data_IF_871664140809
#
_entry.id   IF_871664140809
#
_cell.length_a   1.000
_cell.length_b   1.000
_cell.length_c   1.000
_cell.angle_alpha   90.00
_cell.angle_beta   90.00
_cell.angle_gamma   90.00
#
_symmetry.space_group_name_H-M   'P 1'
#
loop_
_entity.id
_entity.type
_entity.pdbx_description
1 polymer ?
#
# COMPACT_ATOMS: atom_id res chain seq x y z
N UNK A 1 39.32 14.13 16.25
CA UNK A 1 40.12 12.95 15.91
C UNK A 1 41.01 13.35 14.35
N UNK A 2 42.53 14.03 14.97
CA UNK A 2 43.46 14.00 15.05
C UNK A 2 43.63 12.82 13.77
N UNK A 3 44.78 12.50 12.94
CA UNK A 3 46.41 12.99 12.88
C UNK A 3 46.50 13.97 11.07
N UNK A 4 47.38 14.67 11.47
CA UNK A 4 49.03 14.83 11.91
C UNK A 4 49.69 13.54 10.29
N UNK A 5 50.65 14.35 9.44
CA UNK A 5 51.51 13.96 9.33
C UNK A 5 52.38 15.72 8.86
N UNK A 6 53.46 16.03 9.48
CA UNK A 6 54.49 15.65 9.53
C UNK A 6 55.88 16.33 8.43
N UNK A 7 55.76 17.66 9.07
CA UNK A 7 56.81 18.23 8.38
C UNK A 7 58.51 18.38 8.67
N UNK A 8 59.41 17.88 8.29
CA UNK A 8 60.57 18.67 8.34
C UNK A 8 61.55 18.91 7.33
N UNK A 9 62.88 18.96 7.51
CA UNK A 9 63.46 20.08 6.01
C UNK A 9 64.63 19.51 5.65
N UNK A 10 64.78 20.46 4.30
CA UNK A 10 66.00 21.02 4.11
C UNK A 10 66.05 21.19 2.41
N UNK A 11 66.99 22.07 2.21
CA UNK A 11 67.33 22.54 0.97
C UNK A 11 67.03 23.07 -0.15
N UNK A 12 67.63 24.64 0.29
CA UNK A 12 67.74 25.84 -0.85
C UNK A 12 68.45 25.60 -1.61
N UNK A 13 68.32 25.57 -2.71
CA UNK A 13 68.97 26.11 -4.15
C UNK A 13 68.89 25.73 -5.52
N UNK A 14 67.40 26.28 -6.20
CA UNK A 14 67.98 26.25 -7.86
C UNK A 14 66.96 27.08 -8.13
N UNK A 15 67.51 28.15 -8.68
CA UNK A 15 66.55 29.29 -9.40
C UNK A 15 65.94 28.65 -10.82
N UNK A 16 64.85 27.83 -10.02
CA UNK A 16 64.03 27.26 -11.92
C UNK A 16 63.12 28.84 -12.01
N UNK A 17 63.78 28.70 -13.38
CA UNK A 17 62.88 29.48 -14.28
C UNK A 17 61.42 28.99 -14.50
N UNK A 18 60.54 29.09 -13.60
CA UNK A 18 59.32 29.49 -13.82
C UNK A 18 58.58 29.71 -14.34
N UNK A 19 58.75 29.51 -15.94
CA UNK A 19 58.20 29.97 -17.40
C UNK A 19 56.84 29.69 -16.87
N UNK A 20 56.00 30.90 -17.33
CA UNK A 20 54.56 31.25 -16.80
C UNK A 20 53.69 30.34 -17.31
N UNK A 21 54.35 30.05 -19.19
CA UNK A 21 53.86 29.34 -19.95
C UNK A 21 53.81 27.47 -19.74
N UNK A 22 54.50 26.98 -18.59
CA UNK A 22 54.32 25.97 -17.77
C UNK A 22 53.38 25.75 -16.77
N UNK A 23 52.51 26.51 -16.34
CA UNK A 23 51.85 26.77 -15.55
C UNK A 23 50.26 27.01 -16.08
N UNK A 24 50.00 27.22 -16.88
CA UNK A 24 49.23 27.62 -17.72
C UNK A 24 48.43 26.21 -18.31
N UNK A 25 49.12 25.33 -18.55
CA UNK A 25 48.60 24.06 -19.39
C UNK A 25 48.73 22.47 -18.39
N UNK A 26 48.84 23.35 -16.98
CA UNK A 26 49.08 22.04 -16.23
C UNK A 26 47.59 21.13 -15.34
N UNK A 27 46.60 21.97 -15.24
CA UNK A 27 45.26 21.92 -13.83
C UNK A 27 44.21 21.89 -14.72
N UNK A 28 43.68 20.95 -14.44
CA UNK A 28 41.84 19.93 -15.14
C UNK A 28 40.90 20.68 -13.94
N UNK A 29 41.13 21.80 -12.94
CA UNK A 29 40.16 22.58 -12.59
C UNK A 29 40.90 24.03 -12.38
N UNK A 30 39.85 25.23 -13.10
CA UNK A 30 40.76 26.62 -13.66
C UNK A 30 40.58 27.53 -12.37
N UNK A 31 40.29 27.33 -11.14
CA UNK A 31 39.70 28.13 -10.20
C UNK A 31 41.18 27.78 -9.49
N UNK A 32 41.67 27.13 -9.20
CA UNK A 32 43.08 27.36 -8.56
C UNK A 32 44.12 27.71 -9.65
N UNK A 33 44.69 27.56 -10.68
CA UNK A 33 45.66 28.32 -11.24
C UNK A 33 45.72 29.71 -11.45
N UNK A 34 44.61 30.09 -11.34
CA UNK A 34 44.48 31.94 -11.52
C UNK A 34 45.16 32.44 -10.37
N UNK A 35 44.46 31.83 -8.75
CA UNK A 35 44.43 32.20 -7.60
C UNK A 35 46.10 32.02 -7.37
N UNK A 36 46.93 30.76 -7.46
CA UNK A 36 48.09 30.50 -7.77
C UNK A 36 49.37 31.33 -8.48
N UNK A 37 49.12 31.87 -9.80
CA UNK A 37 49.27 32.85 -10.31
C UNK A 37 49.54 34.17 -10.08
N UNK A 38 48.39 34.66 -9.36
CA UNK A 38 48.35 36.15 -8.13
C UNK A 38 49.18 35.44 -7.12
N UNK A 39 49.22 34.89 -6.55
CA UNK A 39 49.85 34.89 -5.33
C UNK A 39 51.59 34.46 -5.81
N UNK A 40 51.63 33.81 -6.97
CA UNK A 40 53.22 33.52 -7.53
C UNK A 40 54.05 35.20 -7.70
N UNK A 41 52.72 36.27 -7.57
CA UNK A 41 53.36 37.59 -8.28
C UNK A 41 54.19 38.42 -6.95
N UNK A 42 54.96 38.70 -7.26
CA UNK A 42 56.41 39.42 -6.18
C UNK A 42 56.67 40.86 -6.54
N UNK A 43 56.50 41.91 -5.68
CA UNK A 43 56.85 43.11 -6.13
C UNK A 43 58.01 43.21 -7.54
N UNK A 44 58.95 42.30 -7.71
CA UNK A 44 60.37 42.13 -8.50
C UNK A 44 60.26 41.54 -9.29
N UNK A 45 59.10 41.10 -10.11
CA UNK A 45 58.40 40.36 -11.24
C UNK A 45 58.18 41.06 -12.42
N UNK A 46 58.99 41.18 -13.41
CA UNK A 46 59.09 41.87 -14.77
C UNK A 46 58.32 41.28 -15.32
N UNK A 47 57.33 41.42 -15.61
CA UNK A 47 55.83 40.91 -16.17
C UNK A 47 55.64 41.48 -17.97
N UNK A 48 55.88 40.89 -18.65
CA UNK A 48 55.88 41.63 -20.17
C UNK A 48 53.89 41.91 -20.28
N UNK A 49 53.61 42.90 -20.82
CA UNK A 49 52.55 43.35 -21.11
C UNK A 49 51.39 42.09 -21.77
N UNK A 50 52.51 41.38 -22.63
CA UNK A 50 51.59 40.37 -23.27
C UNK A 50 51.40 39.32 -22.34
N UNK A 51 52.15 38.82 -21.57
CA UNK A 51 51.97 37.97 -20.33
C UNK A 51 51.00 38.36 -19.43
N UNK A 52 50.65 39.29 -18.76
CA UNK A 52 48.85 40.23 -18.31
C UNK A 52 48.15 40.11 -19.09
N UNK A 53 48.17 40.28 -20.70
CA UNK A 53 46.99 40.40 -21.08
C UNK A 53 46.45 39.06 -21.44
N UNK A 54 47.57 37.69 -21.45
CA UNK A 54 47.01 36.56 -21.66
C UNK A 54 46.56 35.98 -20.34
N UNK A 55 46.81 36.39 -19.29
CA UNK A 55 46.31 36.03 -17.89
C UNK A 55 45.29 36.73 -17.73
N UNK A 56 44.79 38.13 -18.27
CA UNK A 56 43.41 38.62 -18.19
C UNK A 56 42.58 37.81 -18.84
N UNK A 57 43.05 37.45 -20.38
CA UNK A 57 41.74 37.09 -21.43
C UNK A 57 41.69 35.77 -20.73
N UNK A 58 42.67 34.73 -20.22
CA UNK A 58 42.15 33.73 -19.32
C UNK A 58 41.13 33.64 -18.24
N UNK A 59 41.45 34.60 -17.57
CA UNK A 59 40.56 34.97 -15.96
C UNK A 59 38.90 35.30 -17.37
N UNK A 60 39.10 36.14 -17.84
CA UNK A 60 37.63 36.19 -18.57
C UNK A 60 36.96 34.81 -19.42
N UNK A 61 38.06 34.31 -19.69
CA UNK A 61 37.04 32.83 -20.54
C UNK A 61 37.02 32.23 -18.70
N UNK A 62 37.50 31.61 -18.12
CA UNK A 62 37.52 30.99 -16.52
C UNK A 62 36.01 31.68 -15.80
N UNK A 63 35.83 32.76 -16.13
CA UNK A 63 34.53 33.13 -15.43
C UNK A 63 33.51 33.35 -16.51
N UNK A 64 33.82 33.26 -17.74
CA UNK A 64 32.02 32.93 -18.36
C UNK A 64 32.13 31.01 -18.09
N UNK A 65 33.00 30.46 -18.36
CA UNK A 65 32.91 29.00 -18.27
C UNK A 65 32.20 28.63 -16.60
N UNK A 66 32.40 29.93 -15.17
CA UNK A 66 32.20 29.80 -14.07
C UNK A 66 30.79 30.42 -14.27
N UNK A 67 30.63 31.11 -14.89
CA UNK A 67 28.95 31.57 -15.05
C UNK A 67 28.36 30.46 -15.59
N UNK A 68 28.21 29.82 -16.94
CA UNK A 68 27.35 28.72 -18.02
C UNK A 68 27.43 27.75 -16.52
N UNK A 69 28.32 27.36 -16.12
CA UNK A 69 28.13 25.98 -14.95
C UNK A 69 27.26 26.34 -14.18
N UNK A 70 27.12 27.63 -13.39
CA UNK A 70 26.44 28.22 -12.30
C UNK A 70 25.28 28.48 -12.66
N UNK A 71 24.72 28.38 -14.23
CA UNK A 71 23.83 28.66 -14.63
C UNK A 71 22.95 27.27 -14.78
N UNK A 72 24.03 26.55 -15.12
CA UNK A 72 23.39 25.11 -15.28
C UNK A 72 22.92 24.50 -14.11
N UNK A 73 23.59 24.98 -13.03
CA UNK A 73 23.41 24.37 -11.89
C UNK A 73 21.96 25.03 -11.31
N UNK A 74 21.93 26.27 -11.47
CA UNK A 74 20.33 26.84 -10.96
C UNK A 74 19.04 26.21 -11.80
N UNK A 75 19.10 25.82 -13.12
CA UNK A 75 19.00 25.37 -13.79
C UNK A 75 18.12 23.61 -13.29
N UNK A 76 19.32 22.74 -12.89
CA UNK A 76 19.08 21.60 -12.17
C UNK A 76 18.89 21.87 -10.60
N UNK A 77 18.90 22.37 -9.46
CA UNK A 77 18.11 23.12 -8.82
C UNK A 77 16.66 23.51 -8.93
N UNK A 78 16.73 23.62 -9.91
CA UNK A 78 14.82 24.40 -10.11
C UNK A 78 14.17 22.96 -10.80
N UNK A 79 15.02 22.61 -11.57
CA UNK A 79 14.18 20.91 -11.73
C UNK A 79 14.09 20.39 -10.60
N UNK A 80 14.98 20.01 -9.44
CA UNK A 80 14.83 19.82 -8.31
C UNK A 80 13.37 20.03 -7.27
N UNK A 81 13.76 21.27 -7.32
CA UNK A 81 12.71 21.74 -6.84
C UNK A 81 11.36 21.56 -7.33
N UNK A 82 11.06 21.97 -8.38
CA UNK A 82 9.53 21.32 -9.53
C UNK A 82 9.20 19.70 -8.42
N UNK A 83 10.09 19.03 -8.47
CA UNK A 83 9.97 17.34 -8.32
C UNK A 83 9.68 17.43 -6.78
N UNK A 84 10.51 18.32 -5.72
CA UNK A 84 10.33 18.24 -4.07
C UNK A 84 8.44 18.39 -4.09
N UNK A 85 8.45 19.64 -4.83
CA UNK A 85 7.03 20.11 -4.79
C UNK A 85 6.19 19.24 -5.21
N UNK A 86 6.31 18.24 -6.54
CA UNK A 86 5.14 17.74 -6.54
C UNK A 86 5.68 15.91 -5.84
N UNK A 87 6.34 15.89 -5.15
CA UNK A 87 6.56 14.91 -4.20
C UNK A 87 5.70 15.03 -2.65
N UNK A 88 5.93 16.89 -2.37
CA UNK A 88 5.00 17.22 -1.29
C UNK A 88 3.66 17.09 -1.54
N UNK A 89 3.37 17.34 -2.43
CA UNK A 89 2.05 17.63 -3.09
C UNK A 89 1.33 15.72 -2.75
N UNK A 90 1.92 15.22 -3.42
CA UNK A 90 1.45 13.44 -3.37
C UNK A 90 1.97 12.85 -2.08
N UNK A 91 2.46 13.36 -0.97
CA UNK A 91 2.62 13.13 0.63
C UNK A 91 1.56 13.81 0.67
N UNK A 92 0.83 14.57 0.59
CA UNK A 92 0.03 15.40 1.38
C UNK A 92 -1.32 14.73 0.92
N UNK A 93 -1.53 14.21 -0.43
CA UNK A 93 -2.57 13.44 -0.47
C UNK A 93 -2.77 11.78 -0.02
N UNK A 94 -1.79 11.12 0.53
CA UNK A 94 -1.59 10.09 0.87
C UNK A 94 -1.79 10.30 2.13
N UNK A 95 -1.32 11.56 2.58
CA UNK A 95 -1.76 11.44 4.15
C UNK A 95 -3.17 11.85 4.70
N UNK A 96 -4.10 12.41 3.59
CA UNK A 96 -5.69 12.62 3.51
C UNK A 96 -6.18 11.31 3.47
N UNK A 97 -5.79 10.80 2.74
CA UNK A 97 -6.27 9.29 2.49
C UNK A 97 -5.87 8.54 3.75
N UNK A 98 -5.08 8.26 4.40
CA UNK A 98 -4.15 7.78 5.40
C UNK A 98 -5.13 8.33 6.74
N UNK A 99 -5.53 9.15 7.15
CA UNK A 99 -6.61 10.02 7.91
C UNK A 99 -7.86 9.54 7.75
N UNK A 100 -8.21 9.39 6.08
CA UNK A 100 -9.83 8.88 6.17
C UNK A 100 -9.71 7.32 6.41
N UNK A 101 -8.62 6.23 6.20
CA UNK A 101 -8.41 5.14 5.99
C UNK A 101 -8.43 4.96 7.95
N UNK A 102 -8.19 5.65 8.87
CA UNK A 102 -7.62 5.60 10.21
C UNK A 102 -9.32 5.98 10.72
N UNK A 103 -9.95 6.78 10.33
CA UNK A 103 -11.45 7.15 10.94
C UNK A 103 -12.46 5.93 10.43
N UNK A 104 -11.84 5.34 9.14
CA UNK A 104 -12.85 4.01 8.77
C UNK A 104 -12.21 2.95 9.82
N UNK A 105 -11.36 2.93 9.94
CA UNK A 105 -10.73 1.94 11.24
C UNK A 105 -11.47 2.01 12.89
N UNK A 106 -11.36 3.22 13.12
CA UNK A 106 -11.98 3.43 14.01
C UNK A 106 -13.63 3.15 14.08
N UNK A 107 -14.07 3.52 13.23
CA UNK A 107 -15.22 3.29 12.95
C UNK A 107 -15.63 1.64 13.03
N UNK A 108 -15.26 0.60 12.55
CA UNK A 108 -14.80 -0.78 12.44
C UNK A 108 -14.54 -1.26 13.77
N UNK A 109 -14.23 -0.53 14.37
CA UNK A 109 -13.56 -0.84 16.08
C UNK A 109 -14.42 -0.70 16.45
N UNK A 110 -15.49 0.68 16.60
CA UNK A 110 -16.48 0.70 17.06
C UNK A 110 -17.63 -0.30 16.64
N UNK A 111 -17.96 -0.99 15.58
CA UNK A 111 -19.56 -1.32 15.15
C UNK A 111 -18.71 -2.73 15.62
N UNK A 112 -17.47 -3.61 15.58
CA UNK A 112 -17.14 -4.85 16.19
C UNK A 112 -17.15 -4.64 17.76
N UNK A 113 -17.20 -3.72 18.38
CA UNK A 113 -17.36 -3.75 19.77
C UNK A 113 -18.87 -4.00 20.34
N UNK A 114 -19.47 -3.02 19.21
CA UNK A 114 -21.00 -2.69 19.69
C UNK A 114 -22.03 -4.42 19.05
N UNK A 115 -20.92 -4.57 18.41
CA UNK A 115 -21.52 -6.06 17.66
C UNK A 115 -21.58 -7.16 18.70
N UNK A 116 -20.16 -7.23 19.26
CA UNK A 116 -19.36 -8.16 20.69
C UNK A 116 -20.63 -7.88 21.85
N UNK A 117 -20.41 -6.87 22.14
CA UNK A 117 -21.55 -6.20 23.46
C UNK A 117 -23.19 -6.86 23.40
N UNK A 118 -23.66 -6.57 21.75
CA UNK A 118 -24.68 -7.48 21.32
C UNK A 118 -24.91 -8.88 21.87
N UNK A 119 -23.90 -9.31 21.12
CA UNK A 119 -23.59 -10.55 21.23
C UNK A 119 -24.06 -11.18 22.82
N UNK A 120 -23.35 -10.77 23.40
CA UNK A 120 -22.77 -10.77 24.99
C UNK A 120 -24.26 -10.63 25.79
N UNK A 121 -25.14 -9.51 25.25
CA UNK A 121 -26.01 -8.73 25.88
C UNK A 121 -27.47 -10.48 25.44
N UNK A 122 -27.39 -11.10 24.44
CA UNK A 122 -28.06 -11.85 23.33
C UNK A 122 -28.08 -13.50 24.28
N UNK A 123 -26.76 -13.52 24.49
CA UNK A 123 -25.77 -14.97 25.32
C UNK A 123 -26.50 -14.80 26.78
N UNK A 124 -26.35 -13.43 27.14
CA UNK A 124 -26.99 -13.45 28.36
C UNK A 124 -28.53 -13.91 28.59
N UNK A 125 -29.22 -13.79 27.90
CA UNK A 125 -30.73 -13.52 27.58
C UNK A 125 -30.76 -15.05 27.49
N UNK A 126 -30.35 -15.94 26.52
CA UNK A 126 -30.26 -17.41 26.31
C UNK A 126 -30.02 -18.09 27.49
N UNK A 127 -28.60 -17.42 27.88
CA UNK A 127 -28.62 -18.25 29.20
C UNK A 127 -29.55 -18.19 30.57
N UNK A 128 -30.52 -17.27 30.90
CA UNK A 128 -31.19 -16.99 31.54
C UNK A 128 -32.59 -17.52 31.33
N UNK A 129 -33.02 -17.57 29.78
CA UNK A 129 -33.95 -18.22 29.30
C UNK A 129 -34.18 -20.05 29.30
N UNK A 130 -32.52 -20.77 29.12
CA UNK A 130 -32.28 -21.85 29.18
C UNK A 130 -32.57 -22.51 30.84
N UNK A 131 -32.13 -21.67 31.91
CA UNK A 131 -32.12 -21.87 33.05
C UNK A 131 -33.61 -21.87 33.65
N UNK A 132 -34.66 -20.84 33.16
CA UNK A 132 -35.87 -20.88 33.71
C UNK A 132 -36.56 -22.05 32.61
N UNK A 133 -35.78 -22.59 31.82
CA UNK A 133 -37.24 -23.61 30.75
C UNK A 133 -36.28 -24.91 31.19
N UNK A 134 -35.39 -24.79 32.13
CA UNK A 134 -34.50 -26.45 32.26
C UNK A 134 -33.41 -26.99 31.44
N UNK A 135 -33.51 -26.47 29.95
CA UNK A 135 -32.59 -26.47 29.10
C UNK A 135 -31.49 -26.48 29.39
N UNK A 136 -30.51 -27.97 28.61
CA UNK A 136 -29.36 -27.46 28.94
C UNK A 136 -28.64 -26.57 28.03
N UNK A 137 -27.28 -26.49 28.41
CA UNK A 137 -26.39 -25.72 27.51
C UNK A 137 -26.53 -26.29 25.72
N UNK A 138 -27.15 -25.22 25.19
CA UNK A 138 -27.04 -24.93 23.46
C UNK A 138 -25.81 -25.45 22.85
N UNK A 139 -24.35 -25.41 23.86
CA UNK A 139 -23.06 -26.03 23.30
C UNK A 139 -22.94 -27.20 23.38
N UNK A 140 -23.08 -27.77 24.41
CA UNK A 140 -23.56 -29.13 25.10
C UNK A 140 -23.95 -30.48 23.96
N UNK A 141 -22.99 -30.90 23.31
CA UNK A 141 -23.64 -31.70 22.02
C UNK A 141 -24.73 -32.82 22.67
N UNK A 142 -24.92 -33.05 23.88
CA UNK A 142 -26.19 -33.80 24.50
C UNK A 142 -27.60 -32.94 24.46
N UNK A 143 -27.89 -32.29 23.48
CA UNK A 143 -28.81 -31.44 23.85
C UNK A 143 -30.09 -32.10 23.57
N UNK A 144 -30.62 -32.95 24.98
CA UNK A 144 -32.19 -34.00 25.00
C UNK A 144 -32.80 -32.63 25.63
N UNK A 145 -34.58 -32.33 24.89
CA UNK A 145 -35.17 -31.33 25.06
C UNK A 145 -35.61 -32.11 26.45
N UNK A 146 -36.56 -30.99 27.67
CA UNK A 146 -36.60 -32.05 28.58
C UNK A 146 -37.76 -32.38 28.59
N UNK A 147 -39.03 -32.78 28.80
CA UNK A 147 -40.43 -33.39 28.85
C UNK A 147 -40.48 -33.72 30.56
N UNK A 148 -41.48 -33.54 30.73
CA UNK A 148 -42.21 -33.95 31.85
C UNK A 148 -42.98 -34.81 31.70
N UNK A 149 -42.35 -36.32 32.07
CA UNK A 149 -42.40 -37.76 31.92
C UNK A 149 -44.11 -37.67 32.73
N UNK A 150 -44.18 -37.38 33.21
CA UNK A 150 -45.45 -37.29 34.80
C UNK A 150 -46.33 -36.94 34.30
N UNK A 151 -46.25 -35.48 33.03
CA UNK A 151 -47.79 -35.03 32.58
C UNK A 151 -47.49 -34.66 30.90
N UNK A 152 -47.10 -35.67 30.19
CA UNK A 152 -46.65 -36.07 28.83
C UNK A 152 -47.53 -36.75 28.19
N UNK A 153 -48.00 -36.04 27.03
CA UNK A 153 -49.36 -37.40 25.76
C UNK A 153 -48.00 -37.73 25.23
N UNK A 154 -48.49 -39.26 24.95
CA UNK A 154 -47.66 -39.86 23.67
C UNK A 154 -47.66 -39.09 22.15
N UNK A 155 -48.43 -37.86 22.30
CA UNK A 155 -48.58 -37.00 21.72
C UNK A 155 -47.13 -35.57 21.16
N UNK A 156 -47.28 -35.77 23.12
CA UNK A 156 -46.05 -34.78 23.51
C UNK A 156 -44.44 -35.39 23.14
N UNK A 157 -44.10 -36.74 23.36
CA UNK A 157 -43.30 -37.53 22.77
C UNK A 157 -43.04 -37.60 21.73
N UNK A 158 -43.87 -37.91 20.68
CA UNK A 158 -43.51 -37.56 19.11
C UNK A 158 -43.18 -36.48 18.84
N UNK A 159 -43.71 -35.17 19.28
CA UNK A 159 -43.46 -33.89 19.08
C UNK A 159 -41.90 -33.80 19.49
N UNK A 160 -41.16 -33.97 21.08
CA UNK A 160 -40.30 -33.95 21.51
C UNK A 160 -39.34 -34.62 20.49
N UNK A 161 -39.35 -36.00 20.17
CA UNK A 161 -38.63 -36.66 19.42
C UNK A 161 -38.87 -36.21 17.65
N UNK A 162 -39.22 -35.62 17.14
CA UNK A 162 -39.34 -34.71 16.25
C UNK A 162 -38.21 -33.59 15.97
N UNK A 163 -38.64 -32.61 17.46
CA UNK A 163 -37.81 -31.50 17.46
C UNK A 163 -36.39 -31.59 17.89
N UNK A 164 -36.32 -32.59 18.81
CA UNK A 164 -34.69 -33.50 18.92
C UNK A 164 -33.96 -33.50 17.60
N UNK A 165 -34.72 -34.85 16.69
CA UNK A 165 -34.44 -35.21 15.20
C UNK A 165 -34.01 -33.88 14.19
N UNK A 166 -35.04 -32.33 14.74
CA UNK A 166 -34.43 -31.46 13.61
C UNK A 166 -33.16 -30.45 14.11
N UNK A 167 -32.82 -30.71 15.39
CA UNK A 167 -31.84 -30.50 15.95
C UNK A 167 -30.26 -30.86 15.30
N UNK A 168 -30.52 -32.38 15.76
CA UNK A 168 -29.67 -33.39 14.84
C UNK A 168 -29.37 -32.88 13.48
N UNK A 169 -30.32 -32.90 12.72
CA UNK A 169 -29.90 -32.40 11.36
C UNK A 169 -29.49 -31.17 11.35
N UNK A 170 -30.43 -29.87 11.50
CA UNK A 170 -29.11 -28.64 11.77
C UNK A 170 -27.90 -28.94 11.78
N UNK A 171 -27.57 -29.51 13.25
CA UNK A 171 -25.92 -29.75 13.55
C UNK A 171 -24.94 -30.37 12.54
N UNK A 172 -25.90 -31.35 11.87
CA UNK A 172 -24.99 -32.33 11.07
C UNK A 172 -24.75 -31.14 9.63
N UNK A 173 -25.56 -30.56 9.31
CA UNK A 173 -25.30 -29.50 7.89
C UNK A 173 -24.05 -28.78 8.60
N UNK A 174 -24.19 -27.73 9.86
CA UNK A 174 -23.30 -27.32 10.17
C UNK A 174 -21.64 -27.59 10.36
N UNK A 175 -21.38 -29.17 10.91
CA UNK A 175 -20.63 -29.86 10.84
C UNK A 175 -19.88 -29.82 9.18
N UNK A 176 -20.49 -30.67 8.47
CA UNK A 176 -20.51 -30.80 6.97
C UNK A 176 -20.25 -29.28 6.09
N UNK A 177 -20.92 -28.15 6.64
CA UNK A 177 -20.60 -26.77 6.15
C UNK A 177 -18.82 -26.70 6.77
N UNK A 178 -18.74 -26.78 7.91
CA UNK A 178 -17.28 -27.00 8.56
C UNK A 178 -15.94 -27.73 7.40
N UNK A 179 -16.59 -28.90 7.23
CA UNK A 179 -15.77 -30.07 6.68
C UNK A 179 -15.91 -29.27 5.17
N UNK A 180 -16.30 -28.63 4.58
CA UNK A 180 -16.19 -28.38 3.25
C UNK A 180 -15.50 -27.27 3.55
N UNK A 181 -15.56 -26.11 4.14
CA UNK A 181 -14.79 -25.20 4.74
C UNK A 181 -13.16 -26.17 5.15
N UNK A 182 -12.96 -26.43 5.78
CA UNK A 182 -11.74 -27.44 5.78
C UNK A 182 -10.89 -27.93 4.47
N UNK A 183 -11.74 -28.76 3.76
CA UNK A 183 -11.62 -29.49 1.91
C UNK A 183 -11.28 -28.14 1.66
N UNK A 184 -11.96 -26.68 1.43
CA UNK A 184 -11.45 -25.63 0.56
C UNK A 184 -10.05 -25.23 0.98
N UNK A 185 -10.08 -24.97 2.23
CA UNK A 185 -8.50 -24.21 2.80
C UNK A 185 -7.26 -25.58 2.63
N UNK A 186 -7.87 -26.78 2.58
CA UNK A 186 -6.53 -28.05 2.53
C UNK A 186 -6.73 -27.94 0.91
N UNK A 187 -7.29 -27.63 0.12
CA UNK A 187 -7.29 -27.39 -1.48
C UNK A 187 -6.77 -26.38 -1.72
N UNK A 188 -6.62 -25.06 -1.26
CA UNK A 188 -6.19 -24.16 -1.32
C UNK A 188 -4.59 -23.77 -1.18
N UNK A 189 -4.45 -24.70 0.52
CA UNK A 189 -3.39 -25.09 0.82
C UNK A 189 -2.24 -25.56 -0.15
N UNK A 190 -2.58 -26.93 -0.74
CA UNK A 190 -2.16 -27.61 -1.92
C UNK A 190 -1.94 -27.13 -3.17
N UNK A 191 -2.77 -26.23 -3.58
CA UNK A 191 -1.74 -25.13 -4.68
C UNK A 191 -0.87 -24.33 -4.46
N UNK A 192 -1.02 -23.88 -3.11
CA UNK A 192 0.16 -22.62 -3.02
C UNK A 192 1.27 -23.42 -2.79
N UNK A 193 1.48 -25.40 -2.21
CA UNK A 193 2.80 -25.91 -1.96
C UNK A 193 2.96 -26.07 -3.37
N UNK A 194 2.23 -26.88 -4.11
CA UNK A 194 2.63 -27.06 -5.80
C UNK A 194 3.09 -25.78 -6.11
N UNK A 195 3.12 -24.88 -5.83
CA UNK A 195 3.51 -23.49 -6.61
C UNK A 195 5.02 -23.24 -5.95
N UNK A 196 4.70 -23.00 -4.80
CA UNK A 196 6.19 -22.31 -3.99
C UNK A 196 7.09 -23.60 -4.09
N UNK A 197 7.22 -24.58 -4.95
CA UNK A 197 8.41 -25.38 -5.18
C UNK A 197 8.97 -25.17 -6.10
N UNK A 198 8.62 -24.26 -6.80
CA UNK A 198 8.92 -23.95 -8.54
C UNK A 198 8.95 -22.26 -8.65
N UNK A 199 10.80 -21.73 -8.09
CA UNK A 199 11.21 -20.27 -8.56
C UNK A 199 9.92 -19.33 -7.94
N UNK A 200 11.02 -18.54 -7.71
CA UNK A 200 9.97 -16.98 -7.39
C UNK A 200 9.35 -16.23 -8.62
N UNK A 201 9.70 -16.20 -9.77
CA UNK A 201 8.68 -16.26 -11.22
C UNK A 201 7.32 -16.54 -10.96
N UNK A 202 7.49 -17.77 -10.37
CA UNK A 202 5.82 -18.49 -10.25
C UNK A 202 4.68 -17.50 -9.17
N UNK A 203 5.41 -17.24 -8.46
CA UNK A 203 4.87 -16.74 -7.04
C UNK A 203 4.30 -15.19 -7.64
N UNK A 204 4.84 -14.86 -8.83
CA UNK A 204 3.95 -13.68 -9.93
C UNK A 204 3.04 -13.83 -10.43
N UNK A 205 3.12 -15.08 -11.18
CA UNK A 205 2.14 -15.75 -11.96
C UNK A 205 1.13 -16.76 -11.50
N UNK A 206 0.99 -16.69 -9.71
CA UNK A 206 0.25 -17.13 -9.10
C UNK A 206 -0.72 -16.02 -8.72
N UNK A 207 -0.14 -15.22 -8.47
CA UNK A 207 -0.79 -13.61 -8.21
C UNK A 207 -1.39 -12.88 -9.04
N UNK A 208 -1.05 -12.98 -10.36
CA UNK A 208 -1.27 -12.71 -11.39
C UNK A 208 -3.36 -13.70 -11.61
N UNK A 209 -2.75 -14.82 -11.29
CA UNK A 209 -3.71 -15.86 -11.70
C UNK A 209 -5.42 -15.56 -10.64
N UNK A 210 -4.74 -15.15 -9.82
CA UNK A 210 -5.35 -14.89 -8.88
C UNK A 210 -6.30 -13.73 -8.23
N UNK A 211 -5.40 -13.17 -8.84
CA UNK A 211 -6.26 -11.27 -9.36
C UNK A 211 -7.25 -11.52 -10.42
N UNK A 212 -6.72 -12.39 -11.77
CA UNK A 212 -7.55 -12.48 -12.48
C UNK A 212 -9.07 -13.49 -12.28
N UNK A 213 -8.81 -14.84 -11.55
CA UNK A 213 -9.99 -14.85 -11.27
C UNK A 213 -11.21 -13.91 -10.13
N UNK A 214 -10.35 -13.38 -8.97
CA UNK A 214 -11.19 -12.68 -8.51
C UNK A 214 -11.81 -11.38 -9.47
N UNK A 215 -10.68 -10.87 -10.22
CA UNK A 215 -11.33 -10.24 -11.72
C UNK A 215 -12.77 -10.53 -12.31
N UNK A 216 -12.45 -11.70 -12.52
CA UNK A 216 -13.69 -12.62 -13.10
C UNK A 216 -14.88 -13.23 -12.46
N UNK A 217 -14.50 -13.20 -11.00
CA UNK A 217 -15.53 -13.58 -9.98
C UNK A 217 -16.59 -11.97 -10.03
N UNK A 218 -15.56 -10.87 -10.27
CA UNK A 218 -16.27 -9.45 -10.14
C UNK A 218 -17.15 -9.32 -11.11
N UNK A 219 -16.80 -9.41 -12.28
CA UNK A 219 -17.42 -9.53 -13.48
C UNK A 219 -18.62 -10.61 -13.88
N UNK A 220 -18.53 -11.55 -13.17
CA UNK A 220 -20.03 -12.34 -12.85
C UNK A 220 -21.14 -11.96 -12.10
N UNK A 221 -20.61 -11.60 -11.19
CA UNK A 221 -21.23 -10.92 -10.49
C UNK A 221 -21.84 -9.22 -10.66
N UNK A 222 -21.54 -8.76 -11.21
CA UNK A 222 -21.78 -7.58 -11.83
C UNK A 222 -22.74 -8.08 -13.24
N UNK A 223 -22.33 -8.71 -14.00
CA UNK A 223 -23.10 -9.42 -15.33
C UNK A 223 -25.09 -10.13 -14.56
N UNK A 224 -24.69 -10.84 -13.68
CA UNK A 224 -25.79 -11.20 -12.95
C UNK A 224 -26.27 -9.76 -12.45
N UNK A 225 -26.21 -8.59 -11.76
CA UNK A 225 -26.59 -7.94 -11.41
C UNK A 225 -27.29 -7.00 -12.50
N UNK A 226 -26.88 -6.83 -13.52
CA UNK A 226 -27.20 -6.27 -14.52
C UNK A 226 -28.46 -6.73 -15.34
N UNK A 227 -28.06 -8.29 -15.48
CA UNK A 227 -29.16 -9.05 -16.04
C UNK A 227 -30.83 -8.84 -14.93
N UNK A 228 -30.30 -8.83 -13.42
CA UNK A 228 -31.34 -8.97 -12.92
C UNK A 228 -32.01 -7.34 -12.75
N UNK A 229 -31.28 -6.30 -13.08
CA UNK A 229 -31.58 -4.95 -13.12
C UNK A 229 -32.59 -4.80 -14.41
N UNK A 230 -32.06 -5.57 -15.51
CA UNK A 230 -32.89 -5.36 -17.16
C UNK A 230 -34.30 -6.24 -16.83
N UNK A 231 -34.37 -7.13 -16.21
CA UNK A 231 -35.17 -7.85 -15.67
C UNK A 231 -36.65 -7.02 -15.24
N UNK A 232 -36.02 -6.27 -14.05
CA UNK A 232 -36.73 -5.38 -13.42
C UNK A 232 -37.09 -4.01 -14.37
N UNK A 233 -36.02 -3.72 -15.11
CA UNK A 233 -36.59 -2.94 -15.46
C UNK A 233 -37.67 -3.02 -16.63
N UNK A 234 -38.13 -4.08 -17.38
CA UNK A 234 -38.63 -4.94 -18.24
C UNK A 234 -40.05 -4.88 -18.17
N UNK A 235 -40.09 -5.26 -16.46
CA UNK A 235 -41.35 -5.44 -15.08
C UNK A 235 -42.05 -3.91 -15.21
N UNK A 236 -40.93 -3.13 -14.87
CA UNK A 236 -42.01 -1.68 -15.12
C UNK A 236 -41.89 -1.00 -15.95
N UNK A 237 -41.42 -1.66 -17.32
CA UNK A 237 -41.88 -0.98 -18.67
C UNK A 237 -43.26 -1.82 -18.85
N UNK A 238 -43.57 -2.41 -18.53
CA UNK A 238 -44.55 -4.38 -18.77
C UNK A 238 -46.30 -3.36 -17.78
N UNK A 239 -45.61 -2.77 -16.55
CA UNK A 239 -46.50 -2.15 -15.77
C UNK A 239 -47.03 -1.13 -16.09
N UNK A 240 -46.05 -0.14 -16.75
CA UNK A 240 -45.84 1.35 -17.33
C UNK A 240 -47.33 0.93 -18.85
N UNK A 241 -46.80 -0.14 -19.45
CA UNK A 241 -47.71 -0.16 -20.72
C UNK A 241 -48.67 -0.68 -20.65
N UNK A 242 -49.09 -1.45 -19.34
CA UNK A 242 -50.21 -1.83 -18.98
C UNK A 242 -51.29 -0.57 -18.57
N UNK A 243 -50.07 -0.04 -17.98
CA UNK A 243 -51.55 1.44 -17.36
C UNK A 243 -51.74 2.39 -18.56
N UNK A 244 -51.05 2.60 -19.42
CA UNK A 244 -51.05 3.47 -20.77
C UNK A 244 -52.59 2.63 -21.52
N UNK A 245 -52.19 1.30 -21.66
CA UNK A 245 -53.18 0.29 -21.78
C UNK A 245 -54.90 0.85 -21.62
N UNK A 246 -55.31 1.26 -20.10
CA UNK A 246 -56.49 1.35 -19.68
C UNK A 246 -56.73 2.46 -19.64
N UNK A 247 -55.88 3.98 -20.09
CA UNK A 247 -56.24 5.67 -20.15
C UNK A 247 -56.29 5.87 -21.43
N UNK A 248 -56.59 4.83 -22.79
CA UNK A 248 -56.97 5.07 -23.99
C UNK A 248 -58.56 5.00 -23.50
N UNK A 249 -59.66 5.58 -23.91
CA UNK A 249 -61.02 6.56 -24.49
C UNK A 249 -61.14 5.81 -25.55
N UNK A 250 -62.66 4.90 -25.62
CA UNK A 250 -62.79 4.74 -26.90
C UNK A 250 -63.38 5.53 -27.92
#
# INVERSE_FOLDING_TARGET
>A
MTCRSSTEPAGADAASKLSLKGLLEKEGSVGSACSQLLAALTADTEISFADLSAVTQKMIMDLAADERSFLNCLLELNAYDRQLWENMQRITDVESKLVTLEQKQDKMMYDISSINEEQKALDAVVTALEKDLGLPDWTDQNHSLPVDALAATPGDVKRQQLLQLLISVDSQIKEADSDLQEIIDQVSALHKSKTAVSNSKKYTEDQVAQILKNQMETLIYVDKKTGELDAKVDEFKDVLDGRNSTLSPP
#
